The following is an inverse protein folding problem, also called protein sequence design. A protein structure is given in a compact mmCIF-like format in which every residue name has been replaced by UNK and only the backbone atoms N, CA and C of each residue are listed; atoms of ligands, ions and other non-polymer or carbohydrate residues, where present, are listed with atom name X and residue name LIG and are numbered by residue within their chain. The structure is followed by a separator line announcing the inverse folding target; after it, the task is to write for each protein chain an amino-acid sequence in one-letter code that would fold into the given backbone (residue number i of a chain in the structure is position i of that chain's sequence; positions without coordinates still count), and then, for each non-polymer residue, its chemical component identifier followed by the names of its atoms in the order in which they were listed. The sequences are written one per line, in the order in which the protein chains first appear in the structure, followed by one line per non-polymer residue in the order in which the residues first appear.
data_IF_216205980261
#
_entry.id   IF_216205980261
#
_cell.length_a   1.000
_cell.length_b   1.000
_cell.length_c   1.000
_cell.angle_alpha   90.00
_cell.angle_beta   90.00
_cell.angle_gamma   90.00
#
_symmetry.space_group_name_H-M   'P 1'
#
loop_
_entity.id
_entity.type
_entity.pdbx_description
1 polymer ?
#
# COMPACT_ATOMS: atom_id res chain seq x y z
N UNK A 1 -4.72 -30.23 38.36
CA UNK A 1 -5.50 -30.00 36.80
C UNK A 1 -6.01 -28.61 36.13
N UNK A 2 -5.44 -27.51 36.57
CA UNK A 2 -5.76 -26.02 35.75
C UNK A 2 -4.25 -26.05 34.69
N UNK A 3 -3.36 -26.65 34.86
CA UNK A 3 -2.18 -26.67 34.16
C UNK A 3 -2.30 -27.20 32.27
N UNK A 4 -3.62 -28.05 32.46
CA UNK A 4 -3.72 -28.95 31.49
C UNK A 4 -4.90 -28.25 30.53
N UNK A 5 -5.81 -27.91 31.42
CA UNK A 5 -6.84 -26.59 30.42
C UNK A 5 -6.38 -25.65 30.08
N UNK A 6 -5.27 -25.05 30.58
CA UNK A 6 -4.63 -23.81 30.13
C UNK A 6 -3.68 -23.92 28.27
N UNK A 7 -3.14 -25.34 28.69
CA UNK A 7 -2.61 -25.97 27.59
C UNK A 7 -3.50 -25.88 26.44
N UNK A 8 -4.63 -27.02 26.42
CA UNK A 8 -5.93 -26.95 25.79
C UNK A 8 -6.39 -26.04 25.06
N UNK A 9 -5.95 -24.17 25.82
CA UNK A 9 -6.83 -22.98 25.47
C UNK A 9 -6.11 -22.87 24.46
N UNK A 10 -4.53 -23.01 24.72
CA UNK A 10 -3.56 -22.13 23.94
C UNK A 10 -3.60 -23.12 22.90
N UNK A 11 -3.65 -24.53 22.77
CA UNK A 11 -3.53 -25.34 21.28
C UNK A 11 -4.79 -24.96 20.52
N UNK A 12 -6.16 -24.56 21.11
CA UNK A 12 -7.51 -23.90 20.22
C UNK A 12 -6.84 -22.84 19.85
N UNK A 13 -6.52 -21.91 20.53
CA UNK A 13 -6.21 -20.48 20.38
C UNK A 13 -5.23 -20.29 18.68
N UNK A 14 -3.70 -21.09 18.98
CA UNK A 14 -2.89 -20.73 18.00
C UNK A 14 -3.50 -22.07 16.89
N UNK A 15 -4.28 -23.01 16.83
CA UNK A 15 -5.46 -23.62 15.66
C UNK A 15 -6.55 -22.81 15.15
N UNK A 16 -6.56 -22.27 15.42
CA UNK A 16 -7.85 -21.09 15.32
C UNK A 16 -6.97 -19.86 14.61
N UNK A 17 -5.86 -19.23 15.15
CA UNK A 17 -5.03 -18.32 14.70
C UNK A 17 -4.28 -18.86 13.28
N UNK A 18 -4.13 -19.83 13.03
CA UNK A 18 -3.33 -20.74 12.25
C UNK A 18 -4.71 -20.87 10.71
N UNK A 19 -6.02 -21.00 11.26
CA UNK A 19 -6.77 -21.19 10.55
C UNK A 19 -7.16 -19.91 9.83
N UNK A 20 -7.34 -18.61 10.69
CA UNK A 20 -7.62 -17.54 10.27
C UNK A 20 -6.61 -16.89 9.18
N UNK A 21 -5.38 -17.04 9.67
CA UNK A 21 -4.09 -17.20 8.42
C UNK A 21 -4.38 -17.94 7.22
N UNK A 22 -4.08 -18.78 7.38
CA UNK A 22 -4.45 -19.26 5.83
C UNK A 22 -5.60 -18.99 5.35
N UNK A 23 -6.47 -18.55 5.81
CA UNK A 23 -7.77 -18.09 5.45
C UNK A 23 -7.69 -16.35 4.38
N UNK A 24 -6.84 -15.81 5.16
CA UNK A 24 -6.42 -14.65 5.14
C UNK A 24 -5.28 -14.76 3.73
N UNK A 25 -4.70 -15.42 3.75
CA UNK A 25 -3.37 -15.58 2.89
C UNK A 25 -3.85 -15.96 1.59
N UNK A 26 -5.08 -17.07 1.69
CA UNK A 26 -5.74 -17.70 0.58
C UNK A 26 -6.84 -16.29 -0.25
N UNK A 27 -7.41 -15.70 0.80
CA UNK A 27 -7.98 -14.18 0.05
C UNK A 27 -7.20 -13.28 -0.88
N UNK A 28 -5.63 -13.36 -0.02
CA UNK A 28 -5.32 -12.06 -0.98
C UNK A 28 -4.79 -12.50 -2.02
N UNK A 29 -4.26 -14.06 -2.12
CA UNK A 29 -3.59 -14.58 -3.40
C UNK A 29 -4.93 -14.60 -4.30
N UNK A 30 -6.17 -14.81 -4.07
CA UNK A 30 -7.74 -14.50 -5.06
C UNK A 30 -7.48 -13.06 -5.58
N UNK A 31 -6.90 -11.57 -5.07
CA UNK A 31 -6.71 -10.76 -5.14
C UNK A 31 -8.06 -9.58 -4.20
N UNK A 32 -8.53 -10.37 -3.42
CA UNK A 32 -9.47 -10.03 -2.33
C UNK A 32 -8.80 -9.13 -1.06
N UNK A 33 -9.56 -8.10 -1.24
CA UNK A 33 -9.54 -6.69 -0.12
C UNK A 33 -9.33 -7.83 1.56
N UNK A 34 -8.56 -8.33 2.18
CA UNK A 34 -8.85 -8.69 3.54
C UNK A 34 -8.69 -7.56 4.65
N UNK A 35 -9.28 -6.58 4.61
CA UNK A 35 -9.14 -5.06 5.62
C UNK A 35 -7.36 -5.10 6.11
N UNK A 36 -7.64 -3.50 6.72
CA UNK A 36 -6.03 -2.97 6.78
C UNK A 36 -6.28 -1.49 6.11
N UNK A 37 -4.95 -0.96 5.79
CA UNK A 37 -4.88 0.43 5.38
C UNK A 37 -5.14 0.07 3.90
N UNK A 38 -5.84 1.00 3.42
CA UNK A 38 -5.70 1.23 1.89
C UNK A 38 -4.75 1.99 1.30
N UNK A 39 -3.75 1.63 0.40
CA UNK A 39 -2.72 1.94 0.01
C UNK A 39 -2.72 3.37 -1.09
N UNK A 40 -2.61 4.21 -0.97
CA UNK A 40 -2.66 5.62 -1.93
C UNK A 40 -2.78 5.23 -2.94
N UNK A 41 -3.58 6.05 -3.88
CA UNK A 41 -4.12 5.56 -5.33
C UNK A 41 -5.08 4.08 -5.66
N UNK A 42 -5.45 3.49 -4.90
CA UNK A 42 -6.66 2.81 -4.58
C UNK A 42 -7.85 3.21 -3.59
N UNK A 43 -8.86 2.17 -3.44
CA UNK A 43 -9.97 2.60 -3.28
C UNK A 43 -10.74 1.06 -3.15
N UNK A 44 -11.43 0.49 -2.05
CA UNK A 44 -12.21 -0.43 -1.18
C UNK A 44 -13.49 -0.78 -2.45
N UNK A 45 -13.52 -1.30 -3.36
CA UNK A 45 -14.96 -1.32 -3.77
C UNK A 45 -15.44 -2.65 -4.06
N UNK A 46 -16.58 -3.15 -4.08
CA UNK A 46 -17.04 -4.57 -3.90
C UNK A 46 -16.21 -5.29 -5.25
N UNK A 47 -16.28 -6.76 -4.63
CA UNK A 47 -15.64 -7.19 -5.75
C UNK A 47 -16.93 -7.72 -6.95
N UNK A 48 -16.13 -7.62 -8.16
CA UNK A 48 -17.06 -7.51 -9.67
C UNK A 48 -17.22 -9.46 -9.69
N UNK A 49 -16.48 -10.23 -9.36
CA UNK A 49 -16.83 -11.36 -9.32
C UNK A 49 -17.44 -12.56 -8.42
N UNK A 50 -18.14 -11.95 -7.27
CA UNK A 50 -18.42 -12.69 -6.35
C UNK A 50 -18.29 -11.69 -4.58
N UNK A 51 -17.92 -12.79 -3.66
CA UNK A 51 -18.31 -12.31 -2.56
C UNK A 51 -17.16 -11.20 -2.32
N UNK A 52 -17.40 -10.13 -1.04
CA UNK A 52 -16.11 -9.58 -0.45
C UNK A 52 -15.74 -8.19 -0.86
N UNK A 53 -14.61 -8.03 -1.05
CA UNK A 53 -14.07 -6.47 -1.65
C UNK A 53 -13.01 -6.76 -2.41
N UNK A 54 -12.42 -6.03 -3.21
CA UNK A 54 -11.28 -5.79 -4.36
C UNK A 54 -10.81 -4.19 -3.83
N UNK A 55 -9.21 -3.92 -4.28
CA UNK A 55 -8.74 -2.92 -4.56
C UNK A 55 -8.81 -2.08 -5.79
N UNK A 56 -9.52 -1.23 -6.08
CA UNK A 56 -9.42 -0.67 -7.62
C UNK A 56 -8.96 0.69 -7.64
N UNK A 57 -8.37 1.40 -8.75
CA UNK A 57 -7.90 2.51 -8.29
C UNK A 57 -8.72 3.62 -8.60
N UNK A 58 -7.59 4.63 -7.86
CA UNK A 58 -8.94 5.82 -7.51
C UNK A 58 -8.17 6.52 -8.66
N UNK A 59 -8.80 7.03 -9.93
CA UNK A 59 -8.28 8.11 -10.71
C UNK A 59 -7.33 9.41 -10.24
N UNK A 60 -8.47 9.70 -9.16
CA UNK A 60 -7.72 11.23 -8.26
C UNK A 60 -6.59 10.94 -8.12
N UNK A 61 -6.12 9.97 -7.21
CA UNK A 61 -4.91 9.70 -6.43
C UNK A 61 -4.19 9.64 -8.01
N UNK A 62 -4.23 8.54 -8.68
CA UNK A 62 -3.53 7.71 -9.58
C UNK A 62 -3.13 9.22 -10.44
N UNK A 63 -3.82 9.95 -10.83
CA UNK A 63 -3.43 11.22 -11.24
C UNK A 63 -2.56 11.76 -10.86
N UNK A 64 -2.65 12.04 -9.81
CA UNK A 64 -1.33 12.58 -8.37
C UNK A 64 -0.31 12.42 -8.59
N UNK A 65 -0.02 10.94 -8.28
CA UNK A 65 0.69 9.68 -8.05
C UNK A 65 1.64 10.23 -9.67
N UNK A 66 0.86 9.88 -10.78
CA UNK A 66 1.60 10.07 -12.18
C UNK A 66 2.36 11.69 -12.15
N UNK A 67 1.36 12.27 -11.54
CA UNK A 67 1.94 14.08 -12.04
C UNK A 67 3.19 13.95 -10.82
N UNK A 68 3.07 13.49 -10.03
CA UNK A 68 4.12 13.81 -8.70
C UNK A 68 5.81 12.87 -9.52
N UNK A 69 5.34 11.62 -10.14
CA UNK A 69 6.21 10.88 -10.83
C UNK A 69 6.91 11.70 -12.06
N UNK A 70 6.15 12.00 -12.70
CA UNK A 70 6.49 13.17 -14.17
C UNK A 70 7.40 14.36 -13.32
N UNK A 71 7.25 15.18 -12.24
CA UNK A 71 8.02 16.15 -11.98
C UNK A 71 9.30 15.30 -11.13
N UNK A 72 8.96 13.94 -10.40
CA UNK A 72 10.56 14.25 -9.99
C UNK A 72 11.50 13.52 -11.53
N UNK A 73 10.87 13.04 -12.62
CA UNK A 73 11.60 12.32 -13.65
C UNK A 73 12.26 14.00 -14.57
N UNK A 74 11.80 15.16 -14.40
CA UNK A 74 11.77 16.39 -14.51
C UNK A 74 12.83 16.99 -13.69
N UNK A 75 13.25 16.50 -13.00
CA UNK A 75 14.40 16.79 -11.28
C UNK A 75 13.94 17.93 -11.24
N UNK A 76 12.74 17.92 -10.66
CA UNK A 76 11.91 18.98 -9.75
C UNK A 76 12.68 18.29 -8.14
N UNK A 77 12.97 19.29 -7.34
CA UNK A 77 12.76 19.22 -5.91
C UNK A 77 11.47 18.60 -5.46
N UNK A 78 11.93 17.52 -4.52
CA UNK A 78 11.06 16.99 -3.66
C UNK A 78 10.11 18.13 -2.97
N UNK A 79 11.02 18.71 -2.00
CA UNK A 79 10.51 20.03 -1.43
C UNK A 79 9.45 20.90 -1.93
N UNK A 80 9.87 20.96 -3.50
CA UNK A 80 8.67 22.05 -4.37
C UNK A 80 7.55 21.19 -4.45
N UNK A 81 7.58 20.14 -5.30
CA UNK A 81 6.61 19.16 -5.49
C UNK A 81 5.92 19.57 -4.06
N UNK A 82 6.30 19.02 -2.97
CA UNK A 82 5.78 18.64 -1.68
C UNK A 82 4.47 20.37 -1.14
N UNK A 83 5.57 21.00 -1.51
CA UNK A 83 4.87 22.50 -1.96
C UNK A 83 3.71 23.01 -2.39
N UNK A 84 4.15 22.75 -3.57
CA UNK A 84 2.73 22.72 -4.34
C UNK A 84 1.61 21.88 -4.36
N UNK A 85 1.50 20.69 -3.79
CA UNK A 85 0.36 19.77 -3.42
C UNK A 85 0.00 20.52 -2.16
N UNK A 86 0.59 20.72 -1.22
CA UNK A 86 -0.33 21.42 0.02
C UNK A 86 -0.62 22.29 -0.09
N UNK A 87 0.06 23.32 -0.89
CA UNK A 87 -0.77 24.45 -1.57
C UNK A 87 -2.16 24.39 -2.64
N UNK A 88 -2.04 23.51 -3.32
CA UNK A 88 -3.38 22.65 -3.76
C UNK A 88 -4.42 22.22 -3.37
N UNK A 89 -4.15 21.80 -1.32
CA UNK A 89 -4.93 20.89 -0.54
C UNK A 89 -5.09 20.13 -1.14
N UNK A 90 -4.06 19.32 -1.62
CA UNK A 90 -4.59 17.72 -2.22
C UNK A 90 -4.05 16.99 -0.72
N UNK A 91 -5.31 16.24 -0.81
CA UNK A 91 -4.72 14.99 0.68
C UNK A 91 -3.28 14.32 0.37
N UNK A 92 -2.78 14.36 1.45
CA UNK A 92 -1.59 12.87 1.80
C UNK A 92 -2.06 11.58 1.93
N UNK A 93 -1.42 10.95 1.68
CA UNK A 93 -1.76 8.73 2.08
C UNK A 93 -2.03 8.99 3.46
N UNK A 94 -1.50 10.19 4.30
CA UNK A 94 -1.78 9.77 5.60
C UNK A 94 -2.96 10.49 6.20
N UNK A 95 -3.83 11.43 5.25
CA UNK A 95 -4.77 12.18 5.65
C UNK A 95 -5.94 11.53 5.97
N UNK A 96 -7.13 11.94 7.18
CA UNK A 96 -8.29 11.17 7.60
C UNK A 96 -8.77 10.96 6.90
N UNK A 97 -9.54 12.33 5.42
CA UNK A 97 -10.36 11.83 4.65
C UNK A 97 -10.21 10.26 3.92
N UNK A 98 -9.12 9.59 4.10
CA UNK A 98 -8.75 7.93 3.81
C UNK A 98 -8.88 6.90 4.46
N UNK A 99 -8.72 7.15 5.92
CA UNK A 99 -9.07 6.24 6.57
C UNK A 99 -10.47 6.16 7.11
N UNK A 100 -10.79 4.75 6.98
CA UNK A 100 -12.22 4.24 7.05
C UNK A 100 -12.37 3.64 8.42
N UNK A 101 -11.36 3.63 9.19
CA UNK A 101 -11.08 2.94 10.82
C UNK A 101 -10.03 3.54 11.34
N UNK A 102 -9.83 3.85 12.77
CA UNK A 102 -8.68 3.99 13.75
C UNK A 102 -8.53 5.43 13.95
N UNK A 103 -8.00 5.96 14.57
CA UNK A 103 -7.08 7.16 15.35
C UNK A 103 -6.57 8.20 14.05
N UNK A 104 -7.55 9.05 14.61
CA UNK A 104 -6.99 10.30 13.15
C UNK A 104 -5.93 10.79 13.44
N UNK A 105 -4.93 10.48 12.54
CA UNK A 105 -3.85 11.24 12.22
C UNK A 105 -4.29 12.35 11.46
N UNK A 106 -4.25 13.61 12.56
CA UNK A 106 -4.25 14.96 11.76
C UNK A 106 -3.22 15.56 10.79
N UNK A 107 -2.83 14.83 10.01
CA UNK A 107 -0.92 14.86 9.05
C UNK A 107 -2.04 15.28 7.92
N UNK A 108 -2.64 16.39 7.99
CA UNK A 108 -3.04 16.58 6.55
C UNK A 108 -2.08 17.09 5.15
N UNK A 109 -0.92 17.43 5.73
CA UNK A 109 -0.28 18.08 4.54
C UNK A 109 0.62 17.09 4.08
N UNK A 110 1.01 17.08 2.97
CA UNK A 110 2.37 16.12 2.36
C UNK A 110 3.76 16.64 3.01
N UNK A 111 4.68 15.61 3.18
CA UNK A 111 5.82 16.14 4.01
C UNK A 111 6.77 15.22 3.21
N UNK A 112 8.59 15.68 3.43
CA UNK A 112 9.19 15.30 1.84
C UNK A 112 9.51 13.72 2.36
N UNK A 113 9.41 13.47 3.43
CA UNK A 113 9.74 11.72 3.81
C UNK A 113 8.64 11.05 3.14
N UNK A 114 6.69 11.41 3.41
CA UNK A 114 6.10 10.98 3.15
C UNK A 114 6.09 10.49 1.31
N UNK A 115 6.55 11.73 1.05
CA UNK A 115 6.58 11.59 -0.73
C UNK A 115 7.57 10.90 -1.24
N UNK A 116 8.50 10.51 -0.19
CA UNK A 116 9.74 9.38 -0.40
C UNK A 116 9.36 7.68 -0.01
N UNK A 117 8.53 8.27 0.91
CA UNK A 117 7.97 6.43 0.93
C UNK A 117 6.83 6.19 0.08
N UNK A 118 6.30 6.90 -0.27
CA UNK A 118 5.04 6.77 -1.23
C UNK A 118 5.81 6.56 -2.77
N UNK A 119 6.60 7.04 -2.95
CA UNK A 119 6.95 6.52 -4.13
C UNK A 119 8.14 5.22 -4.08
N UNK A 120 8.67 5.24 -3.04
CA UNK A 120 9.27 3.75 -2.74
C UNK A 120 7.76 2.74 -2.34
N UNK A 121 7.25 2.86 -2.42
CA UNK A 121 6.04 1.33 -2.38
C UNK A 121 5.48 0.80 -3.58
N UNK A 122 6.06 -0.71 -3.47
CA UNK A 122 5.94 -1.72 -4.01
C UNK A 122 4.21 -1.98 -4.81
N UNK A 123 3.59 -1.11 -3.69
CA UNK A 123 1.99 -1.29 -4.04
C UNK A 123 1.77 -0.26 -5.05
N UNK A 124 2.55 0.41 -5.33
CA UNK A 124 1.88 1.49 -6.72
C UNK A 124 2.12 0.56 -7.93
N UNK A 125 3.01 -0.10 -7.85
CA UNK A 125 3.13 -1.61 -9.14
C UNK A 125 1.70 -2.61 -8.58
N UNK A 126 1.18 -2.40 -8.20
CA UNK A 126 -0.03 -3.65 -8.03
C UNK A 126 0.66 -4.85 -7.23
N UNK A 127 1.30 -4.63 -6.36
CA UNK A 127 2.54 -5.67 -5.91
C UNK A 127 1.34 -5.84 -4.30
N UNK A 128 1.19 -7.19 -4.17
CA UNK A 128 0.74 -7.36 -2.61
C UNK A 128 2.26 -8.09 -2.11
N UNK A 129 1.73 -6.65 -1.17
CA UNK A 129 2.61 -6.63 0.34
C UNK A 129 2.45 -7.62 1.80
N UNK A 130 3.06 -8.40 2.36
CA UNK A 130 3.03 -9.14 3.54
C UNK A 130 4.26 -8.98 4.34
N UNK A 131 4.11 -8.12 5.93
CA UNK A 131 4.88 -7.98 6.26
C UNK A 131 6.69 -6.84 5.77
N UNK A 132 5.75 -6.03 5.02
CA UNK A 132 6.91 -4.95 4.61
C UNK A 132 7.54 -5.61 2.88
N UNK A 133 7.14 -6.90 2.73
CA UNK A 133 7.96 -7.43 1.43
C UNK A 133 6.76 -7.83 0.55
N UNK A 134 7.07 -7.57 -0.88
CA UNK A 134 6.08 -8.36 -1.99
C UNK A 134 6.20 -10.06 -1.48
N UNK A 135 5.37 -10.55 -1.89
CA UNK A 135 4.55 -12.06 -1.72
C UNK A 135 4.74 -12.27 -2.84
N UNK A 136 5.63 -12.93 -3.15
CA UNK A 136 5.86 -13.76 -4.77
C UNK A 136 5.28 -14.93 -5.26
N UNK A 137 4.51 -14.95 -5.73
CA UNK A 137 4.31 -16.28 -7.14
C UNK A 137 5.03 -17.52 -6.86
N UNK A 138 4.30 -18.63 -7.17
CA UNK A 138 5.15 -19.97 -6.64
C UNK A 138 5.98 -20.01 -7.80
N UNK A 139 5.99 -19.13 -9.31
CA UNK A 139 7.44 -19.18 -10.18
C UNK A 139 8.31 -18.23 -10.24
N UNK A 140 8.17 -17.45 -8.65
CA UNK A 140 8.95 -16.35 -8.73
C UNK A 140 9.07 -14.91 -8.66
N UNK A 141 8.34 -14.50 -9.76
CA UNK A 141 7.91 -12.54 -9.79
C UNK A 141 7.11 -12.19 -8.74
N UNK A 142 6.74 -11.22 -7.96
CA UNK A 142 5.68 -10.51 -7.08
C UNK A 142 4.47 -10.90 -7.27
N UNK A 143 3.35 -11.35 -6.53
CA UNK A 143 2.22 -11.46 -6.72
C UNK A 143 1.67 -9.82 -7.04
N UNK A 144 1.16 -9.98 -7.96
CA UNK A 144 0.30 -9.04 -8.64
C UNK A 144 -1.29 -8.91 -8.90
N UNK A 145 -2.14 -8.52 -7.87
CA UNK A 145 -3.52 -9.36 -8.02
C UNK A 145 -4.44 -7.80 -8.23
N UNK A 146 -3.84 -6.54 -8.64
CA UNK A 146 -4.37 -5.53 -8.92
C UNK A 146 -3.75 -4.38 -9.80
N UNK A 147 -4.44 -3.68 -10.48
CA UNK A 147 -3.81 -3.28 -11.33
C UNK A 147 -2.77 -1.90 -11.30
N UNK A 148 -2.25 -1.77 -11.99
CA UNK A 148 -0.73 -1.16 -11.33
C UNK A 148 -1.13 0.20 -12.07
N UNK A 149 -0.48 1.22 -11.16
CA UNK A 149 -0.81 2.62 -11.08
C UNK A 149 -0.20 3.19 -12.31
N UNK A 150 1.50 2.83 -12.38
CA UNK A 150 2.36 2.79 -12.82
C UNK A 150 3.24 2.12 -13.35
N UNK A 151 3.77 1.63 -14.57
CA UNK A 151 4.51 0.83 -15.23
C UNK A 151 5.76 0.15 -14.56
N UNK A 152 6.11 -0.86 -15.00
CA UNK A 152 6.95 -1.43 -14.23
C UNK A 152 8.36 -0.40 -14.88
N UNK A 153 8.93 -0.08 -16.07
CA UNK A 153 9.98 0.55 -16.21
C UNK A 153 9.99 1.87 -15.83
N UNK A 154 9.23 2.52 -15.44
CA UNK A 154 8.80 3.84 -14.90
C UNK A 154 9.54 3.69 -13.48
N UNK A 155 9.12 2.75 -12.88
CA UNK A 155 9.49 2.44 -11.43
C UNK A 155 10.83 2.34 -11.23
N UNK A 156 11.82 1.33 -12.09
CA UNK A 156 13.39 1.15 -12.24
C UNK A 156 13.94 2.66 -12.29
N UNK A 157 13.29 3.44 -13.15
CA UNK A 157 13.70 4.91 -13.92
C UNK A 157 14.17 5.75 -12.37
N UNK A 158 12.64 5.57 -11.71
CA UNK A 158 12.83 6.76 -10.64
C UNK A 158 13.50 6.10 -9.26
N UNK A 159 13.36 5.28 -9.44
CA UNK A 159 14.17 4.44 -7.89
C UNK A 159 15.85 4.90 -8.32
N UNK A 160 16.35 4.68 -9.55
CA UNK A 160 17.76 5.70 -9.41
C UNK A 160 17.93 6.29 -9.48
N UNK A 161 16.82 7.38 -9.45
CA UNK A 161 17.20 9.27 -9.57
C UNK A 161 16.66 9.38 -7.62
N UNK A 162 16.26 8.19 -6.66
CA UNK A 162 16.63 8.54 -5.38
C UNK A 162 17.39 7.72 -4.91
N UNK A 163 18.26 7.06 -5.69
CA UNK A 163 19.61 6.42 -5.07
C UNK A 163 20.81 7.33 -5.53
N UNK A 164 20.35 8.37 -6.50
CA UNK A 164 21.12 9.50 -6.83
C UNK A 164 21.44 10.33 -5.77
N UNK A 165 20.78 10.72 -4.65
CA UNK A 165 20.56 11.54 -4.26
C UNK A 165 21.19 11.30 -2.41
N UNK A 166 21.63 11.37 -2.40
CA UNK A 166 22.44 11.41 -0.91
C UNK A 166 23.93 11.20 -1.29
N UNK A 167 24.57 12.78 -0.75
CA UNK A 167 25.84 13.09 -0.84
C UNK A 167 25.42 13.91 0.18
N UNK A 168 25.29 13.82 1.61
CA UNK A 168 25.73 15.30 2.49
C UNK A 168 27.35 14.55 2.86
#
# INVERSE_FOLDING_TARGET
MAKVIAVFAELESDTIGMRVSSAHEHLRREGRYTGGRVPYGYMVVPNPNGAGKVLAVNEDEAKTIKRIVERVLTKDSLMQIVNDLNKEGVPSPGHTSRQTTGTRSDSKQWSTTTLRSMLGNPQLLGQVIEDGKPILRTDGPPLVNRPPILDSPTSSAWSGSLAGGVSV
#
